data_IF_869710154343
#
_entry.id   IF_869710154343
#
_cell.length_a   1.000
_cell.length_b   1.000
_cell.length_c   1.000
_cell.angle_alpha   90.00
_cell.angle_beta   90.00
_cell.angle_gamma   90.00
#
_symmetry.space_group_name_H-M   'P 1'
#
loop_
_entity.id
_entity.type
_entity.pdbx_description
1 polymer ?
#
# COMPACT_ATOMS: atom_id res chain seq x y z
N UNK A 1 -9.84 -1.60 -6.27
CA UNK A 1 -9.55 -0.35 -5.37
C UNK A 1 -10.50 0.70 -5.25
N UNK A 2 -11.64 0.19 -4.55
CA UNK A 2 -12.41 1.83 -4.64
C UNK A 2 -13.06 1.89 -3.40
N UNK A 3 -12.54 1.01 -2.29
CA UNK A 3 -12.86 0.83 -0.77
C UNK A 3 -13.04 2.56 0.13
N UNK A 4 -11.64 3.07 -0.49
CA UNK A 4 -11.57 4.36 0.18
C UNK A 4 -12.46 5.15 -0.86
N UNK A 5 -13.09 5.39 -1.64
CA UNK A 5 -13.81 6.56 -2.24
C UNK A 5 -15.36 6.27 -1.89
N UNK A 6 -15.75 5.14 -0.94
CA UNK A 6 -16.69 5.13 -0.42
C UNK A 6 -16.95 5.58 1.13
N UNK A 7 -16.09 5.95 1.47
CA UNK A 7 -15.40 6.87 2.78
C UNK A 7 -15.79 8.53 2.12
N UNK A 8 -15.05 8.79 1.26
CA UNK A 8 -14.87 10.43 0.58
C UNK A 8 -14.39 10.43 -0.82
N UNK A 9 -15.06 11.09 -1.56
CA UNK A 9 -14.71 10.78 -3.39
C UNK A 9 -12.98 11.30 -3.45
N UNK A 10 -12.54 12.17 -2.40
CA UNK A 10 -10.68 12.59 -2.49
C UNK A 10 -10.09 11.24 -1.83
N UNK A 11 -10.82 10.14 -1.03
CA UNK A 11 -10.02 9.48 -0.86
C UNK A 11 -9.24 8.20 -1.62
N UNK A 12 -8.06 8.09 -1.56
CA UNK A 12 -7.43 6.37 -2.15
C UNK A 12 -6.43 5.66 -1.32
N UNK A 13 -6.72 4.42 -1.38
CA UNK A 13 -5.69 3.49 -0.80
C UNK A 13 -4.23 4.73 -0.41
N UNK A 14 -4.02 4.24 0.57
CA UNK A 14 -2.88 5.41 0.71
C UNK A 14 -1.45 5.10 -0.43
N UNK A 15 -1.35 5.77 -0.95
CA UNK A 15 0.12 6.45 -1.72
C UNK A 15 1.70 6.90 -0.55
N UNK A 16 2.82 6.10 -1.13
CA UNK A 16 3.54 6.01 0.51
C UNK A 16 4.68 6.42 -0.52
N UNK A 17 5.08 7.83 -0.71
CA UNK A 17 6.09 8.74 -1.55
C UNK A 17 7.24 8.79 -0.99
N UNK A 18 7.41 8.11 0.43
CA UNK A 18 8.60 8.79 0.85
C UNK A 18 9.21 7.38 2.00
N UNK A 19 10.00 7.21 2.64
CA UNK A 19 10.29 6.67 3.75
C UNK A 19 10.02 7.21 5.04
N UNK A 20 9.78 8.71 5.18
CA UNK A 20 9.34 9.05 6.31
C UNK A 20 7.65 8.72 6.04
N UNK A 21 7.08 8.74 5.45
CA UNK A 21 5.16 8.56 5.00
C UNK A 21 5.77 7.08 5.36
N UNK A 22 6.05 6.00 4.69
CA UNK A 22 5.97 4.28 5.44
C UNK A 22 6.07 4.36 6.57
N UNK A 23 6.89 4.82 7.30
CA UNK A 23 7.77 5.40 9.23
C UNK A 23 5.98 5.49 10.06
N UNK A 24 5.31 6.82 9.16
CA UNK A 24 3.98 6.99 9.60
C UNK A 24 2.82 6.19 9.07
N UNK A 25 2.88 5.63 8.29
CA UNK A 25 1.81 4.58 8.13
C UNK A 25 2.14 3.25 8.58
N UNK A 26 3.27 3.08 9.00
CA UNK A 26 3.33 1.60 9.79
C UNK A 26 2.92 1.82 11.09
N UNK A 27 3.52 2.96 11.65
CA UNK A 27 2.81 3.38 13.01
C UNK A 27 1.92 3.03 13.58
N UNK A 28 1.05 4.14 12.51
CA UNK A 28 -0.44 4.34 12.75
C UNK A 28 -1.34 3.01 12.77
N UNK A 29 -0.81 2.11 11.17
CA UNK A 29 -1.36 0.58 11.26
C UNK A 29 -0.92 -0.03 12.59
N UNK A 30 0.22 -0.42 13.32
CA UNK A 30 -0.04 -0.78 14.62
C UNK A 30 -0.26 -0.23 15.53
N UNK A 31 -0.23 0.93 15.57
CA UNK A 31 -1.55 2.17 16.49
C UNK A 31 -2.69 0.99 16.52
N UNK A 32 -3.37 1.04 15.64
CA UNK A 32 -4.78 0.52 15.46
C UNK A 32 -4.76 -0.91 15.85
N UNK A 33 -4.10 -1.71 15.04
CA UNK A 33 -4.10 -3.24 15.16
C UNK A 33 -3.84 -3.91 16.85
N UNK A 34 -2.88 -3.25 17.50
CA UNK A 34 -2.50 -3.35 18.02
C UNK A 34 -1.47 -4.64 18.07
N UNK A 35 -0.96 -5.31 17.03
CA UNK A 35 -0.36 -6.71 16.58
C UNK A 35 0.38 -6.48 14.75
N UNK A 36 1.52 -6.81 15.00
CA UNK A 36 3.00 -6.96 13.92
C UNK A 36 2.07 -8.21 13.19
N UNK A 37 2.65 -7.89 12.15
CA UNK A 37 3.10 -9.06 11.38
C UNK A 37 1.29 -8.71 10.29
N UNK A 38 0.23 -7.73 10.71
CA UNK A 38 -1.02 -7.83 10.33
C UNK A 38 -0.62 -7.14 8.33
N UNK A 39 -1.62 -8.05 7.85
CA UNK A 39 -1.34 -6.92 6.28
C UNK A 39 -2.24 -5.80 5.94
N UNK A 40 -1.71 -4.67 4.95
CA UNK A 40 -2.62 -3.80 4.49
C UNK A 40 -2.39 -3.37 3.57
N UNK A 41 -3.52 -3.33 2.57
CA UNK A 41 -3.61 -2.87 1.18
C UNK A 41 -3.20 -1.95 0.69
N UNK A 42 -2.27 -0.87 0.37
CA UNK A 42 -1.86 -0.14 -0.29
C UNK A 42 -2.13 0.50 -1.73
N UNK A 43 -2.36 1.43 -2.26
CA UNK A 43 -2.60 2.25 -3.60
C UNK A 43 -1.39 1.70 -4.74
N UNK A 44 -0.46 1.15 -4.40
CA UNK A 44 0.61 0.47 -5.37
C UNK A 44 0.17 -0.51 -6.18
N UNK A 45 0.19 -0.47 -7.21
CA UNK A 45 -0.19 -1.71 -8.11
C UNK A 45 0.50 -1.83 -9.96
N UNK A 46 0.13 -2.67 -10.44
CA UNK A 46 1.01 -2.82 -11.67
C UNK A 46 -0.63 -3.28 -12.71
N UNK A 47 -1.42 -3.46 -12.41
CA UNK A 47 -2.91 -4.06 -12.95
C UNK A 47 -2.76 -3.70 -15.08
N UNK A 48 -1.85 -2.54 -15.10
CA UNK A 48 -2.46 -1.67 -16.52
C UNK A 48 -1.32 -2.96 -16.87
N UNK A 49 -0.18 -3.11 -16.26
CA UNK A 49 1.40 -3.56 -17.38
C UNK A 49 2.29 -4.19 -15.81
N UNK A 50 2.44 -5.24 -16.29
CA UNK A 50 3.24 -6.06 -15.37
C UNK A 50 4.37 -5.29 -15.51
N UNK A 51 5.19 -5.33 -13.67
CA UNK A 51 6.39 -4.84 -14.07
C UNK A 51 6.44 -3.08 -13.79
N UNK A 52 5.22 -2.03 -13.98
CA UNK A 52 5.10 -0.63 -14.48
C UNK A 52 4.33 -0.37 -13.35
N UNK A 53 4.96 -0.24 -11.91
CA UNK A 53 3.97 -0.32 -10.59
C UNK A 53 3.86 1.85 -10.63
N UNK A 54 2.11 1.79 -10.63
CA UNK A 54 1.64 3.26 -10.47
C UNK A 54 0.93 3.64 -9.40
N UNK A 55 1.07 4.55 -8.66
CA UNK A 55 0.09 5.39 -8.16
C UNK A 55 -0.79 6.20 -8.81
N UNK A 56 -2.07 5.50 -8.93
CA UNK A 56 -2.96 5.69 -9.60
C UNK A 56 -2.81 6.44 -11.12
N UNK A 57 -2.03 6.05 -12.53
CA UNK A 57 -1.56 6.08 -13.27
C UNK A 57 -0.03 7.56 -12.97
N UNK A 58 0.46 7.38 -11.70
CA UNK A 58 1.57 8.09 -11.83
C UNK A 58 2.64 7.20 -10.78
N UNK A 59 4.14 7.24 -11.82
CA UNK A 59 5.09 6.73 -11.44
C UNK A 59 5.92 6.44 -10.35
N UNK A 60 6.36 5.67 -9.47
CA UNK A 60 6.59 5.44 -8.41
C UNK A 60 8.35 5.97 -8.32
N UNK A 61 8.86 6.79 -7.63
CA UNK A 61 9.97 7.38 -7.30
C UNK A 61 10.34 6.67 -6.21
N UNK A 62 9.38 6.12 -5.14
CA UNK A 62 10.11 5.78 -3.54
C UNK A 62 9.78 4.07 -3.27
N UNK A 63 10.19 3.61 -3.12
CA UNK A 63 10.03 1.82 -2.87
C UNK A 63 10.19 1.09 -1.68
N UNK A 64 9.56 0.13 -1.24
CA UNK A 64 10.39 -0.04 0.37
C UNK A 64 9.70 -2.03 -0.30
N UNK A 65 10.15 -2.67 -0.98
CA UNK A 65 9.91 -3.80 -1.42
C UNK A 65 10.41 -4.60 -0.10
N UNK A 66 10.25 -5.13 0.52
CA UNK A 66 10.85 -6.74 0.78
C UNK A 66 11.89 -7.79 0.25
N UNK A 67 12.90 -7.68 0.97
CA UNK A 67 14.24 -8.18 -0.13
C UNK A 67 13.67 -9.75 -0.78
N UNK A 68 13.33 -9.64 -1.99
CA UNK A 68 12.96 -10.67 -2.94
C UNK A 68 11.72 -10.18 -3.47
N UNK A 69 11.23 -9.10 -3.30
CA UNK A 69 9.96 -8.90 -4.21
C UNK A 69 10.06 -7.19 -5.09
N UNK A 70 9.75 -7.13 -5.93
CA UNK A 70 7.97 -8.09 -6.33
C UNK A 70 9.13 -9.79 -7.05
N UNK A 71 7.89 -10.19 -6.12
CA UNK A 71 7.95 -11.70 -6.60
C UNK A 71 7.20 -12.50 -7.98
N UNK A 72 7.40 -12.88 -8.72
CA UNK A 72 6.82 -13.12 -10.49
C UNK A 72 5.96 -14.56 -9.81
N UNK A 73 5.47 -15.06 -8.46
CA UNK A 73 4.69 -16.16 -8.15
C UNK A 73 3.34 -16.04 -9.05
N UNK A 74 2.71 -15.16 -9.53
CA UNK A 74 1.65 -15.17 -9.99
C UNK A 74 0.97 -13.90 -10.32
N UNK A 75 -0.19 -13.64 -11.13
CA UNK A 75 -0.19 -12.09 -11.17
C UNK A 75 -1.00 -11.69 -9.67
N UNK A 76 0.29 -11.08 -9.16
CA UNK A 76 0.35 -10.35 -7.99
C UNK A 76 0.35 -8.63 -8.16
N UNK A 77 -1.02 -8.36 -8.82
CA UNK A 77 -1.02 -6.64 -9.15
C UNK A 77 -1.41 -6.02 -8.30
N UNK A 78 -1.01 -6.47 -6.67
CA UNK A 78 -1.47 -5.67 -5.57
C UNK A 78 -0.77 -5.73 -4.75
N UNK A 79 -0.28 -5.02 -4.17
CA UNK A 79 0.69 -4.49 -2.70
C UNK A 79 0.35 -4.39 -1.40
N UNK A 80 0.40 -5.69 -0.72
CA UNK A 80 0.64 -5.50 0.99
C UNK A 80 1.97 -4.70 1.69
N UNK A 81 1.60 -3.94 2.30
CA UNK A 81 2.90 -4.11 3.45
C UNK A 81 2.71 -4.38 4.79
N UNK A 82 3.48 -4.61 5.36
CA UNK A 82 3.26 -5.50 6.76
C UNK A 82 4.53 -4.96 8.29
N UNK A 83 3.89 -5.25 9.09
CA UNK A 83 4.94 -4.85 9.73
C UNK A 83 6.13 -6.22 10.33
N UNK A 84 7.07 -6.05 9.76
CA UNK A 84 7.95 -7.41 9.84
C UNK A 84 8.91 -6.95 11.24
N UNK A 85 9.53 -7.75 11.83
CA UNK A 85 9.87 -8.06 12.58
C UNK A 85 11.40 -7.14 12.99
N UNK A 86 11.83 -6.34 12.16
CA UNK A 86 12.82 -5.74 11.76
C UNK A 86 12.58 -4.55 11.91
N UNK A 87 10.93 -3.72 11.86
CA UNK A 87 10.71 -2.60 12.04
C UNK A 87 10.63 -2.05 10.56
N UNK A 88 10.23 -2.68 9.33
CA UNK A 88 10.61 -1.05 7.99
C UNK A 88 9.90 -1.47 7.48
N UNK A 89 8.37 -1.95 8.07
CA UNK A 89 7.23 -2.02 7.13
C UNK A 89 7.26 -2.33 5.63
N UNK A 90 7.79 -3.53 5.70
CA UNK A 90 8.47 -3.52 3.67
C UNK A 90 6.81 -4.37 2.92
N UNK A 91 6.97 -3.85 1.71
CA UNK A 91 6.01 -4.49 1.03
C UNK A 91 6.26 -5.35 -0.08
N UNK A 92 5.20 -6.21 -0.54
CA UNK A 92 5.05 -7.54 -1.01
C UNK A 92 4.05 -7.45 -1.85
N UNK A 93 4.29 -7.78 -3.43
CA UNK A 93 3.06 -7.98 -4.39
C UNK A 93 2.57 -9.42 -4.02
N UNK A 94 1.06 -9.16 -4.26
CA UNK A 94 -0.13 -10.37 -3.74
C UNK A 94 -1.16 -10.14 -4.87
N UNK A 95 -1.54 -11.15 -5.00
CA UNK A 95 -2.58 -11.42 -5.48
C UNK A 95 -4.16 -9.88 -5.37
N UNK A 96 -4.55 -9.86 -6.10
CA UNK A 96 -5.56 -8.51 -5.43
C UNK A 96 -6.87 -9.06 -4.30
N UNK A 97 -7.31 -10.49 -4.75
CA UNK A 97 -8.22 -11.00 -4.52
C UNK A 97 -7.99 -11.70 -3.09
N UNK A 98 -7.14 -11.36 -2.57
CA UNK A 98 -6.84 -11.41 -0.81
C UNK A 98 -7.35 -10.71 0.16
N UNK A 99 -7.90 -11.83 0.67
CA UNK A 99 -8.61 -10.49 2.16
C UNK A 99 -7.08 -9.69 3.11
N UNK A 100 -7.32 -8.54 2.87
CA UNK A 100 -6.09 -7.82 3.90
C UNK A 100 -7.29 -6.60 4.35
N UNK A 101 -6.51 -5.93 5.62
CA UNK A 101 -7.11 -4.36 6.14
C UNK A 101 -6.31 -3.72 4.74
N UNK A 102 -6.67 -2.11 5.03
CA UNK A 102 -6.57 -1.25 3.90
C UNK A 102 -6.37 -0.43 4.65
N UNK A 103 -5.48 0.61 4.07
CA UNK A 103 -5.22 2.20 5.21
C UNK A 103 -5.85 2.86 3.50
N UNK A 104 -6.47 4.25 3.69
CA UNK A 104 -7.09 5.03 2.70
C UNK A 104 -6.23 6.53 3.31
N UNK A 105 -5.57 7.21 2.55
CA UNK A 105 -5.08 8.60 2.27
C UNK A 105 -6.49 9.26 2.20
N UNK A 106 -6.49 11.01 2.31
CA UNK A 106 -7.45 11.54 1.81
C UNK A 106 -6.68 12.75 2.07
N UNK A 107 -6.49 13.56 1.03
CA UNK A 107 -6.27 14.99 0.60
C UNK A 107 -7.08 15.93 1.40
N UNK A 108 -7.12 16.39 2.08
CA UNK A 108 -8.15 17.08 3.16
C UNK A 108 -8.25 19.24 2.12
N UNK A 109 -7.22 19.04 1.55
CA UNK A 109 -7.65 20.37 0.50
C UNK A 109 -7.92 19.99 -0.94
N UNK A 110 -8.12 18.72 -1.33
CA UNK A 110 -8.66 18.42 -2.50
C UNK A 110 -10.32 18.64 -2.61
N UNK A 111 -10.87 20.33 -3.13
CA UNK A 111 -11.88 20.55 -3.59
C UNK A 111 -12.71 19.53 -4.13
N UNK A 112 -13.82 19.60 -3.72
CA UNK A 112 -15.24 18.53 -3.59
C UNK A 112 -15.20 18.13 -5.20
#
# INVERSE_FOLDING_TARGET
MAQCRSISASANLVFIESEQENREVSRLALEVSGQKQVKWWIGLNDMDEENNWKWNNVTVNYTNWERGEPNKSGPENCVEFKEWENGNALWNDKECHWTNHFICEMDVNAAP
#
